data_IF_199530891909
#
_entry.id   IF_199530891909
#
_cell.length_a   1.000
_cell.length_b   1.000
_cell.length_c   1.000
_cell.angle_alpha   90.00
_cell.angle_beta   90.00
_cell.angle_gamma   90.00
#
_symmetry.space_group_name_H-M   'P 1'
#
loop_
_entity.id
_entity.type
_entity.pdbx_description
1 polymer ?
#
# COMPACT_ATOMS: atom_id res chain seq x y z
N UNK A 1 50.41 43.11 -11.36
CA UNK A 1 49.15 41.99 -12.13
C UNK A 1 48.24 41.60 -10.85
N UNK A 2 47.31 42.51 -11.31
CA UNK A 2 45.69 42.40 -10.19
C UNK A 2 45.70 41.28 -9.41
N UNK A 3 45.53 40.91 -8.52
CA UNK A 3 44.83 39.74 -7.56
C UNK A 3 44.04 40.29 -6.89
N UNK A 4 43.27 41.95 -6.92
CA UNK A 4 42.27 42.50 -6.74
C UNK A 4 40.62 42.43 -6.95
N UNK A 5 40.77 40.61 -7.31
CA UNK A 5 39.46 40.58 -8.00
C UNK A 5 38.48 39.48 -7.74
N UNK A 6 39.07 38.69 -6.55
CA UNK A 6 38.91 37.58 -6.50
C UNK A 6 37.95 37.23 -4.88
N UNK A 7 38.20 38.76 -4.30
CA UNK A 7 37.66 39.19 -3.21
C UNK A 7 35.79 39.36 -3.19
N UNK A 8 35.20 39.52 -4.57
CA UNK A 8 33.91 40.07 -4.60
C UNK A 8 33.06 38.93 -4.97
N UNK A 9 33.13 37.92 -4.81
CA UNK A 9 32.67 36.73 -5.38
C UNK A 9 32.02 36.20 -3.88
N UNK A 10 31.95 36.63 -2.71
CA UNK A 10 31.59 35.56 -2.06
C UNK A 10 30.69 36.12 -0.94
N UNK A 11 30.36 37.22 -1.17
CA UNK A 11 29.19 38.34 -0.02
C UNK A 11 28.34 38.49 -1.95
N UNK A 12 27.08 37.91 -1.42
CA UNK A 12 25.84 38.68 -2.07
C UNK A 12 24.84 37.17 -2.97
N UNK A 13 24.16 36.16 -2.76
CA UNK A 13 23.06 35.79 -2.81
C UNK A 13 22.06 35.42 -1.84
N UNK A 14 21.05 36.25 -1.46
CA UNK A 14 19.71 35.77 -0.47
C UNK A 14 19.47 34.37 -1.06
N UNK A 15 18.62 33.98 -0.10
CA UNK A 15 17.93 32.52 -0.65
C UNK A 15 17.12 31.68 0.53
N UNK A 16 16.63 32.33 1.92
CA UNK A 16 15.83 31.19 2.51
C UNK A 16 14.58 31.47 2.53
N UNK A 17 13.77 30.52 1.15
CA UNK A 17 12.43 30.45 1.15
C UNK A 17 12.44 29.08 0.52
N UNK A 18 12.16 28.36 1.34
CA UNK A 18 10.76 27.31 1.36
C UNK A 18 10.00 26.73 2.34
N UNK A 19 9.09 26.44 2.34
CA UNK A 19 7.89 25.78 2.42
C UNK A 19 7.68 26.00 4.19
N UNK A 20 6.50 26.87 4.65
CA UNK A 20 5.70 26.82 5.67
C UNK A 20 4.63 26.20 4.87
N UNK A 21 4.17 25.02 6.05
CA UNK A 21 2.75 25.09 5.83
C UNK A 21 2.37 24.86 7.79
N UNK A 22 1.72 26.13 8.12
CA UNK A 22 1.13 26.16 9.12
C UNK A 22 -0.06 25.37 9.56
N UNK A 23 0.00 24.32 10.51
CA UNK A 23 -0.90 23.58 11.16
C UNK A 23 -2.04 24.53 11.27
N UNK A 24 -3.18 24.30 11.46
CA UNK A 24 -4.30 24.33 12.05
C UNK A 24 -6.17 24.81 10.99
N UNK A 25 -6.67 23.99 10.25
CA UNK A 25 -7.90 24.76 10.02
C UNK A 25 -8.70 22.90 10.92
N UNK A 26 -9.83 23.68 12.17
CA UNK A 26 -10.58 23.09 12.79
C UNK A 26 -11.99 22.23 12.03
N UNK A 27 -11.99 20.91 11.92
CA UNK A 27 -12.90 20.09 11.29
C UNK A 27 -13.43 19.11 11.76
N UNK A 28 -14.08 18.42 12.32
CA UNK A 28 -14.35 17.28 12.76
C UNK A 28 -12.89 15.87 13.15
N UNK A 29 -12.87 16.35 14.32
CA UNK A 29 -12.12 14.98 14.86
C UNK A 29 -13.05 13.20 14.86
N UNK A 30 -13.07 13.14 13.44
CA UNK A 30 -13.79 11.35 13.13
C UNK A 30 -12.75 10.34 14.06
N UNK A 31 -13.16 10.32 14.96
CA UNK A 31 -13.05 8.77 15.70
C UNK A 31 -12.22 7.85 14.89
N UNK A 32 -10.44 7.41 15.45
CA UNK A 32 -10.15 6.38 14.44
C UNK A 32 -11.09 5.20 14.34
N UNK A 33 -11.25 4.58 13.30
CA UNK A 33 -12.47 3.61 13.61
C UNK A 33 -11.77 2.15 14.73
N UNK A 34 -12.47 1.84 15.41
CA UNK A 34 -11.98 0.75 16.16
C UNK A 34 -11.28 -0.09 15.27
N UNK A 35 -11.71 -0.66 14.17
CA UNK A 35 -11.20 -1.68 13.25
C UNK A 35 -9.84 -1.50 12.32
N UNK A 36 -9.08 -2.33 12.74
CA UNK A 36 -7.64 -2.22 11.85
C UNK A 36 -8.46 -2.74 10.24
N UNK A 37 -7.84 -1.34 9.73
CA UNK A 37 -7.94 -1.91 8.11
C UNK A 37 -7.27 -3.10 8.03
N UNK A 38 -7.13 -4.16 8.10
CA UNK A 38 -6.32 -4.41 8.27
C UNK A 38 -5.98 -4.75 6.24
N UNK A 39 -5.67 -3.82 5.52
CA UNK A 39 -4.88 -4.28 4.47
C UNK A 39 -4.40 -5.41 4.48
N UNK A 40 -4.19 -6.21 3.88
CA UNK A 40 -3.75 -7.28 3.64
C UNK A 40 -2.43 -7.52 3.27
N UNK A 41 -1.19 -6.61 4.58
CA UNK A 41 0.31 -6.62 4.50
C UNK A 41 0.58 -8.52 4.23
N UNK A 42 0.66 -8.83 3.31
CA UNK A 42 1.14 -9.96 2.93
C UNK A 42 2.53 -10.16 3.35
N UNK A 43 2.98 -10.00 4.28
CA UNK A 43 4.18 -10.41 5.02
C UNK A 43 4.68 -11.34 4.04
N UNK A 44 5.55 -11.08 2.70
CA UNK A 44 6.19 -11.99 2.19
C UNK A 44 7.11 -12.62 2.86
N UNK A 45 6.94 -13.90 3.25
CA UNK A 45 7.67 -14.91 3.96
C UNK A 45 8.61 -15.13 2.97
N UNK A 46 9.58 -15.46 3.29
CA UNK A 46 10.74 -16.04 2.27
C UNK A 46 10.46 -17.06 1.65
N UNK A 47 9.51 -17.27 0.60
CA UNK A 47 9.16 -18.27 -0.25
C UNK A 47 10.52 -19.42 -0.35
N UNK A 48 10.01 -20.61 0.30
CA UNK A 48 10.84 -21.54 -0.14
C UNK A 48 10.47 -21.97 -1.71
N UNK A 49 12.14 -21.81 -2.57
CA UNK A 49 12.46 -22.16 -3.56
C UNK A 49 11.77 -23.37 -3.84
N UNK A 50 11.52 -24.08 -3.65
CA UNK A 50 11.15 -25.59 -3.94
C UNK A 50 9.79 -25.63 -3.94
N UNK A 51 8.68 -24.48 -3.31
CA UNK A 51 7.55 -24.86 -3.00
C UNK A 51 6.80 -23.65 -4.16
N UNK A 52 6.31 -24.38 -5.27
CA UNK A 52 5.26 -23.58 -6.29
C UNK A 52 3.85 -23.09 -5.57
N UNK A 53 3.51 -22.00 -5.93
CA UNK A 53 2.35 -21.66 -6.15
C UNK A 53 1.58 -21.90 -7.09
N UNK A 54 0.68 -23.10 -6.78
CA UNK A 54 -0.03 -23.58 -7.96
C UNK A 54 -1.73 -23.53 -7.15
N UNK A 55 -2.50 -22.33 -7.43
CA UNK A 55 -3.58 -21.62 -7.50
C UNK A 55 -4.71 -22.70 -8.81
N UNK A 56 -5.16 -23.43 -8.65
CA UNK A 56 -6.42 -23.78 -9.18
C UNK A 56 -7.59 -22.73 -9.53
N UNK A 57 -8.07 -22.91 -10.97
CA UNK A 57 -9.44 -21.84 -11.51
C UNK A 57 -10.64 -22.53 -10.98
N UNK A 58 -11.71 -22.18 -10.67
CA UNK A 58 -12.72 -23.43 -10.33
C UNK A 58 -13.84 -22.79 -11.25
N UNK A 59 -13.84 -21.53 -11.65
CA UNK A 59 -14.62 -21.21 -12.93
C UNK A 59 -15.22 -21.97 -13.78
N UNK A 60 -16.00 -21.81 -14.47
CA UNK A 60 -17.14 -22.71 -15.95
C UNK A 60 -16.20 -23.24 -16.96
N UNK A 61 -15.52 -24.79 -16.62
CA UNK A 61 -14.78 -25.35 -18.00
C UNK A 61 -13.49 -25.17 -17.80
N UNK A 62 -13.57 -25.01 -16.39
CA UNK A 62 -11.43 -25.25 -16.07
C UNK A 62 -11.29 -26.01 -15.30
N UNK A 63 -10.81 -25.76 -13.70
CA UNK A 63 -10.77 -27.17 -12.66
C UNK A 63 -11.37 -27.68 -12.42
N UNK A 64 -11.30 -28.82 -11.31
CA UNK A 64 -12.92 -29.46 -11.18
C UNK A 64 -13.18 -28.89 -9.72
N UNK A 65 -14.19 -28.60 -9.82
CA UNK A 65 -14.95 -28.12 -8.47
C UNK A 65 -14.84 -28.47 -7.16
N UNK A 66 -14.40 -27.76 -6.38
CA UNK A 66 -13.73 -28.51 -5.03
C UNK A 66 -15.68 -28.98 -4.35
N UNK A 67 -15.03 -30.05 -3.31
CA UNK A 67 -16.18 -30.48 -2.31
C UNK A 67 -16.49 -29.42 -1.66
N UNK A 68 -18.30 -29.12 -2.11
CA UNK A 68 -19.24 -27.86 -1.03
C UNK A 68 -20.34 -28.48 -0.53
N UNK A 69 -20.77 -27.61 0.42
CA UNK A 69 -22.48 -28.69 0.91
C UNK A 69 -22.87 -28.60 -0.57
N UNK A 70 -24.33 -29.54 -0.57
CA UNK A 70 -24.89 -29.66 -1.67
C UNK A 70 -26.51 -29.47 -0.99
N UNK A 71 -26.96 -29.65 0.06
CA UNK A 71 -27.46 -29.95 1.15
C UNK A 71 -29.18 -29.26 0.36
N UNK A 72 -28.73 -28.05 -0.34
CA UNK A 72 -29.64 -27.22 -1.35
C UNK A 72 -29.77 -27.45 -2.80
N UNK A 73 -29.29 -28.63 -3.04
CA UNK A 73 -29.65 -29.10 -4.38
C UNK A 73 -29.99 -30.76 -4.10
N UNK A 74 -29.72 -31.24 -3.03
CA UNK A 74 -30.19 -32.71 -3.04
C UNK A 74 -31.53 -32.74 -2.65
N UNK A 75 -31.98 -33.78 -3.32
CA UNK A 75 -33.89 -34.27 -3.62
C UNK A 75 -33.99 -34.42 -1.93
N UNK A 76 -34.78 -34.06 -1.36
CA UNK A 76 -35.29 -34.62 0.02
C UNK A 76 -36.47 -35.27 -0.20
N UNK A 77 -36.59 -36.62 0.96
CA UNK A 77 -37.79 -37.16 0.51
C UNK A 77 -38.80 -36.45 0.73
N UNK A 78 -40.56 -37.23 0.54
CA UNK A 78 -41.60 -36.57 0.94
C UNK A 78 -41.93 -37.22 2.03
#
# INVERSE_FOLDING_TARGET
>A
MQLDGYISMIDESLGTDDTAPTKKSTGKKVAPSPYPVKGKQTTKAAANPLIEKTPKNFGVGQDVQPKRDVSRFVKWPQ
#
